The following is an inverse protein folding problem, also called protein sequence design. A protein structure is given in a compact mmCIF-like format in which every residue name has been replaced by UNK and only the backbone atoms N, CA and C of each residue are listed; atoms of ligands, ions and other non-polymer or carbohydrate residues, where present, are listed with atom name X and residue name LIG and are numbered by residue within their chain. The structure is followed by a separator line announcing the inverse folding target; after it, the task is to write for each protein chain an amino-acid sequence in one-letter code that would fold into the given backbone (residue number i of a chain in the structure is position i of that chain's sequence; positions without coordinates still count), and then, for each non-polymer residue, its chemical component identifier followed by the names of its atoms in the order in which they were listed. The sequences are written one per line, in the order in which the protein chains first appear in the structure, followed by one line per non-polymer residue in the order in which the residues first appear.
data_IF_490033116682
#
_entry.id   IF_490033116682
#
_cell.length_a   1.000
_cell.length_b   1.000
_cell.length_c   1.000
_cell.angle_alpha   90.00
_cell.angle_beta   90.00
_cell.angle_gamma   90.00
#
_symmetry.space_group_name_H-M   'P 1'
#
loop_
_entity.id
_entity.type
_entity.pdbx_description
1 polymer ?
#
# COMPACT_ATOMS: atom_id res chain seq x y z
N UNK A 1 6.79 -36.12 -10.14
CA UNK A 1 6.92 -35.33 -11.76
C UNK A 1 5.15 -35.57 -12.32
N UNK A 2 4.79 -34.33 -11.77
CA UNK A 2 3.48 -33.98 -11.93
C UNK A 2 2.55 -33.11 -13.23
N UNK A 3 2.85 -32.64 -13.97
CA UNK A 3 2.52 -31.89 -15.09
C UNK A 3 1.27 -31.02 -14.91
N UNK A 4 2.03 -29.45 -14.22
CA UNK A 4 0.94 -27.86 -14.20
C UNK A 4 0.38 -28.14 -15.90
N UNK A 5 -0.62 -28.61 -15.81
CA UNK A 5 -1.53 -28.26 -16.91
C UNK A 5 -1.85 -26.81 -17.06
N UNK A 6 -0.97 -26.21 -17.54
CA UNK A 6 -1.43 -24.32 -18.15
C UNK A 6 -2.31 -24.65 -19.36
N UNK A 7 -3.55 -24.27 -18.81
CA UNK A 7 -4.28 -23.78 -19.44
C UNK A 7 -4.37 -22.25 -19.99
N UNK A 8 -3.47 -22.13 -21.44
CA UNK A 8 -3.78 -20.79 -22.16
C UNK A 8 -5.19 -20.27 -22.04
N UNK A 9 -6.18 -19.22 -21.55
CA UNK A 9 -6.97 -18.40 -21.74
C UNK A 9 -7.13 -17.93 -23.11
N UNK A 10 -7.39 -18.30 -24.09
CA UNK A 10 -7.77 -18.04 -24.81
C UNK A 10 -8.57 -16.88 -24.88
N UNK A 11 -8.00 -15.70 -25.46
CA UNK A 11 -8.86 -14.44 -25.54
C UNK A 11 -9.78 -14.77 -27.11
N UNK A 12 -9.99 -15.56 -27.37
CA UNK A 12 -10.41 -15.73 -29.14
C UNK A 12 -12.22 -15.86 -29.52
N UNK A 13 -12.89 -15.77 -28.01
CA UNK A 13 -14.23 -15.09 -28.49
C UNK A 13 -15.01 -13.61 -27.69
N UNK A 14 -14.06 -12.66 -28.67
CA UNK A 14 -15.05 -11.43 -27.93
C UNK A 14 -14.96 -11.00 -29.60
N UNK A 15 -16.39 -11.92 -30.56
CA UNK A 15 -17.04 -10.92 -31.70
C UNK A 15 -17.96 -10.25 -31.06
N UNK A 16 -17.87 -9.16 -30.77
CA UNK A 16 -19.40 -8.70 -29.94
C UNK A 16 -19.12 -7.81 -28.85
N UNK A 17 -19.12 -6.33 -29.01
CA UNK A 17 -19.04 -5.66 -27.88
C UNK A 17 -19.50 -5.61 -26.35
N UNK A 18 -19.21 -6.79 -25.70
CA UNK A 18 -19.73 -7.83 -24.52
C UNK A 18 -18.48 -7.07 -23.19
N UNK A 19 -18.82 -6.61 -22.36
CA UNK A 19 -18.39 -5.51 -21.55
C UNK A 19 -17.45 -6.33 -20.94
N UNK A 20 -16.32 -6.10 -20.20
CA UNK A 20 -15.22 -7.34 -19.67
C UNK A 20 -15.53 -6.73 -18.50
N UNK A 21 -16.27 -8.17 -17.74
CA UNK A 21 -16.58 -7.90 -16.27
C UNK A 21 -15.79 -8.47 -14.91
N UNK A 22 -15.21 -7.32 -14.17
CA UNK A 22 -14.41 -7.29 -13.37
C UNK A 22 -14.92 -7.36 -11.82
N UNK A 23 -13.67 -8.14 -11.03
CA UNK A 23 -14.24 -7.77 -9.62
C UNK A 23 -13.31 -6.39 -8.87
N UNK A 24 -14.81 -5.81 -8.20
CA UNK A 24 -14.02 -5.16 -7.05
C UNK A 24 -13.65 -5.30 -5.46
N UNK A 25 -12.64 -6.14 -5.07
CA UNK A 25 -12.52 -6.74 -3.72
C UNK A 25 -12.62 -5.70 -2.71
N UNK A 26 -13.36 -5.85 -1.73
CA UNK A 26 -13.21 -4.49 -0.71
C UNK A 26 -13.50 -5.55 0.69
N UNK A 27 -12.98 -4.95 1.90
CA UNK A 27 -13.40 -5.73 2.89
C UNK A 27 -14.39 -5.21 3.61
N UNK A 28 -15.41 -6.65 3.46
CA UNK A 28 -16.81 -6.43 3.96
C UNK A 28 -17.17 -5.81 5.20
N UNK A 29 -16.01 -6.02 6.15
CA UNK A 29 -16.33 -5.30 7.37
C UNK A 29 -15.94 -3.65 7.87
N UNK A 30 -15.66 -3.11 6.81
CA UNK A 30 -15.80 -1.80 6.60
C UNK A 30 -16.70 -0.81 6.23
N UNK A 31 -17.20 -0.06 7.14
CA UNK A 31 -18.28 0.55 6.56
C UNK A 31 -18.42 2.30 6.51
N UNK A 32 -17.03 2.21 6.51
CA UNK A 32 -16.56 4.04 6.23
C UNK A 32 -16.97 4.22 5.18
N UNK A 33 -17.88 6.01 5.18
CA UNK A 33 -18.30 6.61 4.17
C UNK A 33 -17.36 7.07 3.04
N UNK A 34 -15.54 7.46 3.33
CA UNK A 34 -14.58 7.33 2.45
C UNK A 34 -14.29 6.16 1.73
N UNK A 35 -14.93 5.37 2.22
CA UNK A 35 -13.95 3.87 1.12
C UNK A 35 -15.43 3.98 0.60
N UNK A 36 -16.75 4.14 0.62
CA UNK A 36 -17.72 4.16 0.15
C UNK A 36 -17.53 4.79 -1.02
N UNK A 37 -17.30 5.95 -0.57
CA UNK A 37 -16.85 7.31 -2.23
C UNK A 37 -16.29 7.11 -3.11
N UNK A 38 -15.03 6.43 -2.45
CA UNK A 38 -13.75 5.89 -3.03
C UNK A 38 -14.62 4.73 -4.48
N UNK A 39 -14.91 3.91 -3.79
CA UNK A 39 -15.50 2.30 -4.53
C UNK A 39 -16.45 2.64 -5.92
N UNK A 40 -17.09 3.77 -5.08
CA UNK A 40 -18.38 4.23 -6.34
C UNK A 40 -17.66 5.32 -7.37
N UNK A 41 -16.46 6.15 -7.23
CA UNK A 41 -15.97 6.73 -8.06
C UNK A 41 -15.19 5.69 -8.93
N UNK A 42 -14.23 4.56 -8.70
CA UNK A 42 -13.68 3.40 -9.18
C UNK A 42 -15.16 2.85 -10.18
N UNK A 43 -16.14 2.51 -9.98
CA UNK A 43 -16.97 1.71 -10.70
C UNK A 43 -17.82 2.76 -11.68
N UNK A 44 -17.75 4.30 -11.19
CA UNK A 44 -18.18 5.20 -11.99
C UNK A 44 -17.05 5.56 -13.50
N UNK A 45 -15.72 5.63 -13.05
CA UNK A 45 -14.71 5.13 -14.10
C UNK A 45 -14.86 3.85 -14.66
N UNK A 46 -14.77 3.37 -14.70
CA UNK A 46 -15.67 1.50 -15.34
C UNK A 46 -16.55 1.63 -16.11
N UNK A 47 -17.67 2.10 -15.84
CA UNK A 47 -18.61 2.64 -16.17
C UNK A 47 -18.13 3.52 -17.97
N UNK A 48 -17.46 4.75 -17.70
CA UNK A 48 -17.03 4.97 -18.34
C UNK A 48 -16.05 4.14 -19.47
N UNK A 49 -15.10 3.89 -19.01
CA UNK A 49 -13.97 2.94 -20.05
C UNK A 49 -15.24 1.60 -20.84
N UNK A 50 -16.29 1.45 -20.62
CA UNK A 50 -17.39 0.10 -20.69
C UNK A 50 -16.55 -0.95 -20.07
N UNK A 51 -16.69 -0.98 -18.83
CA UNK A 51 -16.22 -2.39 -17.82
C UNK A 51 -16.99 -2.57 -16.96
N UNK A 52 -17.97 -3.81 -16.81
CA UNK A 52 -18.61 -4.12 -15.80
C UNK A 52 -18.02 -4.41 -14.84
N UNK A 53 -17.73 -3.94 -13.47
CA UNK A 53 -17.40 -4.24 -11.79
C UNK A 53 -18.78 -4.32 -10.67
N UNK A 54 -18.66 -5.58 -10.55
CA UNK A 54 -19.03 -5.92 -9.25
C UNK A 54 -18.52 -6.06 -8.40
N UNK A 55 -18.76 -5.17 -7.40
CA UNK A 55 -18.24 -4.96 -6.19
C UNK A 55 -18.34 -6.40 -4.96
N UNK A 56 -17.50 -6.86 -4.44
CA UNK A 56 -17.81 -8.19 -3.30
C UNK A 56 -17.00 -7.85 -2.41
N UNK A 57 -17.57 -7.76 -1.55
CA UNK A 57 -17.14 -7.91 0.37
C UNK A 57 -15.40 -9.11 0.41
N UNK A 58 -14.61 -8.82 1.04
CA UNK A 58 -14.23 -10.55 1.21
C UNK A 58 -14.74 -11.37 1.85
N UNK A 59 -15.80 -11.26 3.07
CA UNK A 59 -16.65 -11.90 3.70
C UNK A 59 -17.52 -13.12 2.95
N UNK A 60 -17.66 -12.81 1.29
CA UNK A 60 -18.43 -13.04 0.39
C UNK A 60 -17.63 -14.19 -0.32
N UNK A 61 -16.28 -14.11 -0.35
CA UNK A 61 -15.08 -14.79 -1.43
C UNK A 61 -14.64 -15.53 -0.47
N UNK A 62 -15.41 -16.69 0.17
CA UNK A 62 -14.43 -17.71 0.44
C UNK A 62 -14.17 -19.26 -0.42
N UNK A 63 -13.01 -19.65 0.21
CA UNK A 63 -12.01 -20.81 -0.39
C UNK A 63 -12.68 -21.58 0.44
N UNK A 64 -12.33 -23.12 0.37
CA UNK A 64 -11.75 -24.63 0.51
C UNK A 64 -10.08 -24.25 0.40
N UNK A 65 -9.35 -24.31 1.01
CA UNK A 65 -7.84 -24.02 0.88
C UNK A 65 -7.51 -25.29 1.07
N UNK A 66 -7.96 -26.66 1.68
CA UNK A 66 -7.14 -27.68 0.81
C UNK A 66 -7.51 -28.50 -0.26
N UNK A 67 -8.68 -28.15 -1.31
CA UNK A 67 -8.94 -28.37 -2.24
C UNK A 67 -8.75 -27.34 -3.17
N UNK A 68 -8.61 -26.09 -2.47
CA UNK A 68 -8.01 -24.95 -3.50
C UNK A 68 -9.68 -24.28 -4.44
N UNK A 69 -9.97 -24.79 -3.78
CA UNK A 69 -11.70 -24.60 -4.37
C UNK A 69 -12.32 -23.07 -3.79
N UNK A 70 -12.82 -22.53 -4.86
CA UNK A 70 -13.98 -21.33 -4.46
C UNK A 70 -15.12 -21.71 -4.38
N UNK A 71 -15.45 -21.38 -2.78
CA UNK A 71 -17.09 -21.35 -2.80
C UNK A 71 -18.17 -20.46 -3.46
N UNK A 72 -17.52 -19.59 -4.41
CA UNK A 72 -18.27 -19.05 -5.35
C UNK A 72 -18.38 -19.16 -6.43
N UNK A 73 -18.92 -18.51 -7.59
CA UNK A 73 -18.86 -18.41 -9.27
C UNK A 73 -17.57 -17.88 -9.31
N UNK A 74 -16.45 -18.06 -9.88
CA UNK A 74 -14.99 -17.22 -10.15
C UNK A 74 -15.36 -17.07 -11.30
N UNK A 75 -15.53 -17.82 -12.11
CA UNK A 75 -15.26 -17.80 -13.78
C UNK A 75 -15.94 -16.37 -14.41
N UNK A 76 -16.64 -15.97 -13.60
CA UNK A 76 -18.06 -14.79 -13.97
C UNK A 76 -17.06 -13.62 -14.39
N UNK A 77 -15.82 -13.59 -13.62
CA UNK A 77 -14.47 -12.44 -13.76
C UNK A 77 -13.54 -12.44 -14.61
N UNK A 78 -13.13 -11.66 -15.32
CA UNK A 78 -11.64 -12.24 -15.72
C UNK A 78 -10.49 -11.02 -15.43
N UNK A 79 -10.77 -10.33 -14.04
CA UNK A 79 -10.06 -9.72 -13.21
C UNK A 79 -10.46 -9.20 -12.38
N UNK A 80 -9.71 -9.00 -11.08
CA UNK A 80 -9.69 -8.63 -10.07
C UNK A 80 -9.17 -7.02 -9.51
N UNK A 81 -9.97 -5.79 -8.89
CA UNK A 81 -9.21 -4.62 -8.67
C UNK A 81 -9.02 -5.40 -6.99
N UNK A 82 -7.78 -5.47 -6.43
CA UNK A 82 -7.89 -5.83 -5.50
C UNK A 82 -7.56 -4.72 -4.28
N UNK A 83 -8.85 -4.50 -3.79
CA UNK A 83 -8.53 -3.08 -2.65
C UNK A 83 -8.93 -3.56 -1.30
N UNK A 84 -7.88 -4.66 -0.85
CA UNK A 84 -7.85 -5.16 0.72
C UNK A 84 -6.39 -5.23 1.09
N UNK A 85 -6.63 -6.35 2.18
CA UNK A 85 -5.35 -6.41 3.03
C UNK A 85 -5.50 -8.15 3.28
N UNK A 86 -6.07 -8.66 2.68
CA UNK A 86 -6.44 -10.11 3.08
C UNK A 86 -5.73 -11.06 2.13
N UNK A 87 -4.32 -11.02 2.01
CA UNK A 87 -3.42 -11.95 1.52
C UNK A 87 -3.58 -12.91 1.14
N UNK A 88 -4.37 -13.55 1.76
CA UNK A 88 -4.68 -15.62 1.42
C UNK A 88 -5.70 -14.87 0.64
N UNK A 89 -6.82 -14.71 0.50
CA UNK A 89 -7.63 -14.40 -0.25
C UNK A 89 -7.15 -13.80 -1.74
N UNK A 90 -6.25 -13.34 -1.88
CA UNK A 90 -5.55 -12.79 -2.89
C UNK A 90 -5.07 -13.55 -3.45
N UNK A 91 -4.14 -14.52 -2.64
CA UNK A 91 -3.30 -15.16 -3.37
C UNK A 91 -4.13 -16.28 -3.96
N UNK A 92 -5.04 -16.76 -3.28
CA UNK A 92 -5.89 -17.46 -3.70
C UNK A 92 -6.46 -17.51 -4.56
N UNK A 93 -7.17 -16.35 -5.37
CA UNK A 93 -7.76 -15.73 -6.23
C UNK A 93 -6.72 -16.05 -7.42
N UNK A 94 -5.77 -15.34 -7.76
CA UNK A 94 -4.70 -15.85 -8.14
C UNK A 94 -4.32 -17.07 -8.83
N UNK A 95 -4.43 -18.27 -7.66
CA UNK A 95 -3.80 -19.05 -7.84
C UNK A 95 -4.92 -19.70 -8.80
N UNK A 96 -5.94 -19.42 -8.67
CA UNK A 96 -7.60 -19.71 -9.48
C UNK A 96 -7.20 -19.34 -11.21
N UNK A 97 -6.07 -18.45 -11.19
CA UNK A 97 -5.71 -17.67 -12.40
C UNK A 97 -6.44 -16.47 -12.69
N UNK A 98 -7.20 -15.64 -11.75
CA UNK A 98 -7.64 -14.47 -11.59
C UNK A 98 -6.47 -13.51 -11.66
N UNK A 99 -6.29 -12.40 -12.56
CA UNK A 99 -5.42 -11.39 -12.49
C UNK A 99 -5.68 -10.15 -11.69
N UNK A 100 -5.01 -10.16 -10.37
CA UNK A 100 -5.57 -8.99 -9.57
C UNK A 100 -4.86 -7.41 -10.01
N UNK A 101 -5.28 -6.70 -9.56
CA UNK A 101 -5.00 -4.95 -10.20
C UNK A 101 -4.79 -4.77 -8.22
N UNK A 102 -3.90 -4.27 -7.18
CA UNK A 102 -2.82 -4.67 -7.65
C UNK A 102 -2.31 -6.62 -7.34
N UNK A 103 -1.32 -6.86 -7.35
CA UNK A 103 -1.35 -8.64 -7.23
C UNK A 103 -1.22 -8.54 -5.75
N UNK A 104 -1.43 -9.65 -5.14
CA UNK A 104 -1.55 -9.93 -3.84
C UNK A 104 0.08 -10.05 -3.70
N UNK A 105 1.17 -10.11 -3.84
CA UNK A 105 2.16 -10.27 -3.46
C UNK A 105 2.98 -8.67 -3.13
N UNK A 106 2.31 -7.71 -4.26
CA UNK A 106 2.82 -6.06 -4.57
C UNK A 106 1.83 -5.54 -3.14
N UNK A 107 0.85 -6.27 -2.92
CA UNK A 107 -0.29 -5.52 -1.39
C UNK A 107 0.51 -6.22 -0.51
N UNK A 108 1.07 -7.23 -0.33
CA UNK A 108 1.96 -8.00 1.30
C UNK A 108 2.75 -6.87 0.93
N UNK A 109 3.69 -6.77 0.30
CA UNK A 109 5.00 -6.16 0.28
C UNK A 109 4.91 -4.59 0.78
N UNK A 110 3.23 -4.43 0.50
CA UNK A 110 3.42 -2.78 0.68
C UNK A 110 2.93 -2.89 2.20
N UNK A 111 2.21 -3.76 2.57
CA UNK A 111 1.28 -3.48 3.61
C UNK A 111 2.22 -4.05 5.29
N UNK A 112 3.63 -4.27 4.95
CA UNK A 112 4.59 -4.69 5.89
C UNK A 112 5.91 -3.50 5.53
N UNK A 113 5.71 -2.83 6.49
CA UNK A 113 6.95 -1.80 6.38
C UNK A 113 8.30 -2.62 6.58
N UNK A 114 8.35 -3.41 7.02
CA UNK A 114 9.78 -3.70 7.05
C UNK A 114 10.16 -4.79 5.98
N UNK A 115 9.37 -5.19 4.91
CA UNK A 115 9.46 -6.31 3.84
C UNK A 115 9.58 -5.07 2.84
N UNK A 116 8.78 -3.90 3.24
CA UNK A 116 9.04 -2.73 2.14
C UNK A 116 10.28 -2.08 1.88
N UNK A 117 10.92 -1.82 3.00
CA UNK A 117 11.87 -1.71 3.62
C UNK A 117 13.35 -2.74 2.43
N UNK A 118 12.76 -4.07 3.11
CA UNK A 118 13.85 -4.75 2.77
C UNK A 118 13.95 -5.09 1.34
N UNK A 119 12.61 -5.10 0.21
CA UNK A 119 12.65 -4.89 -1.23
C UNK A 119 13.30 -4.19 -1.61
N UNK A 120 13.03 -2.72 -1.25
CA UNK A 120 14.01 -1.59 -1.96
C UNK A 120 15.26 -1.20 -0.95
N UNK A 121 15.84 -2.12 -0.22
CA UNK A 121 16.52 -2.34 0.23
C UNK A 121 18.42 -1.79 -0.45
N UNK A 122 18.55 -0.92 -0.37
CA UNK A 122 20.41 -0.63 -1.11
C UNK A 122 19.99 -0.38 -3.17
N UNK A 123 18.60 -0.10 -3.19
CA UNK A 123 18.05 0.63 -4.46
C UNK A 123 17.36 2.19 -4.29
N UNK A 124 16.90 2.45 -3.41
CA UNK A 124 16.43 4.13 -3.26
C UNK A 124 16.85 4.01 -2.33
N UNK A 125 16.99 5.88 -1.79
CA UNK A 125 17.08 6.00 -0.94
C UNK A 125 16.17 6.20 0.23
N UNK A 126 15.92 6.28 1.74
CA UNK A 126 15.40 6.13 2.40
C UNK A 126 16.12 6.23 3.58
N UNK A 127 14.87 6.42 4.99
CA UNK A 127 15.85 6.89 6.06
C UNK A 127 16.26 5.46 6.96
N UNK A 128 17.67 5.64 7.45
CA UNK A 128 17.84 4.15 8.17
C UNK A 128 17.03 3.77 9.29
N UNK A 129 17.11 2.27 8.70
CA UNK A 129 15.96 1.55 9.14
C UNK A 129 16.45 0.57 10.06
N UNK A 130 16.11 0.28 11.18
CA UNK A 130 16.29 -1.40 11.96
C UNK A 130 15.23 -1.84 12.48
N UNK A 131 14.70 -3.44 11.75
CA UNK A 131 13.89 -4.20 12.55
C UNK A 131 13.89 -4.19 13.99
N UNK A 132 13.15 -4.15 14.75
CA UNK A 132 13.23 -4.76 16.21
C UNK A 132 13.40 -6.17 16.11
N UNK A 133 14.34 -6.26 16.69
CA UNK A 133 14.48 -8.53 16.69
C UNK A 133 12.82 -8.56 17.34
N UNK A 134 12.50 -9.58 16.77
CA UNK A 134 11.41 -9.91 16.91
C UNK A 134 11.40 -10.98 17.83
N UNK A 135 10.64 -11.33 19.21
CA UNK A 135 10.14 -12.18 20.36
C UNK A 135 8.69 -12.50 20.01
N UNK A 136 8.48 -13.59 21.15
CA UNK A 136 7.48 -14.20 21.25
C UNK A 136 6.28 -13.44 22.28
N UNK A 137 5.11 -13.71 22.16
CA UNK A 137 3.89 -12.79 23.05
C UNK A 137 3.99 -13.10 24.43
N UNK A 138 4.72 -14.64 24.57
CA UNK A 138 4.48 -15.29 26.37
C UNK A 138 6.15 -15.26 26.38
N UNK A 139 7.28 -14.22 25.44
CA UNK A 139 8.73 -14.22 26.57
C UNK A 139 8.21 -12.72 27.00
N UNK A 140 8.04 -12.00 25.83
CA UNK A 140 8.00 -10.64 25.92
C UNK A 140 10.17 -9.93 25.40
N UNK A 141 10.15 -8.91 25.70
CA UNK A 141 11.75 -7.95 26.16
C UNK A 141 12.47 -8.44 27.66
N UNK A 142 13.17 -9.28 27.74
CA UNK A 142 13.98 -9.38 28.80
C UNK A 142 15.11 -8.28 28.93
N UNK A 143 16.24 -8.72 27.85
CA UNK A 143 17.30 -7.82 27.93
C UNK A 143 16.85 -6.66 26.73
N UNK A 144 17.06 -5.57 26.41
CA UNK A 144 17.11 -4.70 25.30
C UNK A 144 17.95 -3.82 25.18
N UNK A 145 19.39 -4.35 25.04
CA UNK A 145 20.51 -3.87 25.25
C UNK A 145 21.00 -3.65 23.49
N UNK A 146 20.03 -4.43 22.81
CA UNK A 146 20.16 -3.69 21.73
C UNK A 146 19.66 -2.19 21.04
N UNK A 147 18.50 -1.44 22.07
CA UNK A 147 18.76 -0.66 21.73
C UNK A 147 19.60 0.78 21.79
N UNK A 148 20.39 0.28 22.67
CA UNK A 148 21.65 1.14 22.89
C UNK A 148 22.72 1.10 21.30
N UNK A 149 22.82 -0.02 20.47
CA UNK A 149 23.45 -0.28 19.43
C UNK A 149 22.41 0.91 18.47
N UNK A 150 21.38 0.60 18.27
CA UNK A 150 20.10 1.09 17.35
C UNK A 150 20.04 2.52 17.99
N UNK A 151 20.08 3.32 18.79
CA UNK A 151 20.17 4.24 19.18
C UNK A 151 21.25 5.16 18.53
N UNK A 152 22.78 4.65 19.15
CA UNK A 152 23.75 4.76 18.42
C UNK A 152 24.54 5.36 16.94
N UNK A 153 23.59 4.42 16.36
CA UNK A 153 23.48 4.27 14.88
C UNK A 153 22.23 5.19 14.02
N UNK A 154 21.05 4.61 14.26
CA UNK A 154 20.02 6.02 14.22
C UNK A 154 20.01 7.16 14.63
N UNK A 155 20.49 7.42 15.94
CA UNK A 155 20.39 8.66 16.39
C UNK A 155 19.04 8.81 17.19
N UNK A 156 18.84 10.08 17.81
CA UNK A 156 17.82 10.36 18.98
C UNK A 156 17.20 11.55 18.42
N UNK A 157 15.90 11.96 18.29
CA UNK A 157 15.00 11.02 18.44
C UNK A 157 14.92 10.18 17.39
N UNK A 158 14.06 8.85 17.52
CA UNK A 158 13.93 7.93 16.51
C UNK A 158 12.47 7.89 16.30
N UNK A 159 12.07 7.08 15.40
CA UNK A 159 10.76 7.15 14.87
C UNK A 159 10.43 5.64 15.16
N UNK A 160 9.40 4.72 16.04
CA UNK A 160 8.74 3.57 15.79
C UNK A 160 7.75 3.31 15.21
N UNK A 161 7.94 2.28 14.60
CA UNK A 161 6.49 1.84 13.56
C UNK A 161 6.01 0.30 13.54
N UNK A 162 4.82 -0.21 14.30
CA UNK A 162 4.41 -1.20 13.89
C UNK A 162 4.58 -1.92 12.23
N UNK A 163 4.91 -2.65 11.99
CA UNK A 163 5.19 -3.01 10.05
C UNK A 163 4.39 -2.77 10.21
N UNK A 164 2.50 -3.19 10.35
CA UNK A 164 1.44 -3.13 9.75
C UNK A 164 0.44 -2.15 10.54
N UNK A 165 -0.17 -1.47 9.73
CA UNK A 165 -0.95 -0.48 10.16
C UNK A 165 -1.35 0.95 9.27
N UNK A 166 -2.26 1.81 9.19
CA UNK A 166 -2.59 2.81 8.61
C UNK A 166 -2.72 4.41 9.45
N UNK A 167 -2.92 5.12 8.39
CA UNK A 167 -3.49 6.55 9.31
C UNK A 167 -2.47 6.82 9.98
N UNK A 168 -0.81 6.88 10.24
CA UNK A 168 0.06 6.92 11.31
C UNK A 168 -0.44 6.58 12.66
N UNK A 169 -1.26 6.06 13.03
CA UNK A 169 -2.08 5.56 14.50
C UNK A 169 -0.85 4.53 14.52
N UNK A 170 -0.28 3.73 14.07
CA UNK A 170 0.91 2.68 14.76
C UNK A 170 2.42 3.74 14.31
N UNK A 171 2.49 4.93 15.05
CA UNK A 171 4.17 5.28 14.31
C UNK A 171 4.01 6.09 15.44
N UNK A 172 5.45 6.24 16.30
CA UNK A 172 5.76 6.75 17.49
C UNK A 172 6.73 7.68 17.33
N UNK A 173 7.38 8.56 18.19
CA UNK A 173 8.36 9.31 18.51
C UNK A 173 8.73 9.14 19.86
N UNK A 174 9.98 8.41 19.90
CA UNK A 174 11.21 7.93 21.14
C UNK A 174 12.21 8.85 21.39
N UNK A 175 12.08 10.09 22.15
CA UNK A 175 13.05 11.00 22.59
C UNK A 175 14.24 10.62 22.98
N UNK A 176 14.35 9.50 24.17
CA UNK A 176 15.49 8.52 24.60
C UNK A 176 14.82 7.06 24.21
N UNK A 177 16.16 6.41 24.78
CA UNK A 177 16.09 5.12 24.77
C UNK A 177 15.17 4.50 25.68
N UNK A 178 15.25 5.21 26.64
CA UNK A 178 13.85 4.33 27.91
C UNK A 178 12.81 4.31 27.11
N UNK A 179 12.12 6.04 26.27
CA UNK A 179 10.73 5.98 25.82
C UNK A 179 10.34 5.09 24.93
N UNK A 180 11.58 4.68 23.89
CA UNK A 180 11.70 3.63 22.86
C UNK A 180 11.31 1.98 23.46
N UNK A 181 12.15 1.96 24.83
CA UNK A 181 11.97 0.32 25.46
C UNK A 181 10.67 0.29 26.00
N UNK A 182 9.74 0.87 26.42
CA UNK A 182 8.73 1.72 26.54
C UNK A 182 7.95 0.97 25.79
N UNK A 183 7.60 2.19 24.16
CA UNK A 183 7.04 1.90 23.39
C UNK A 183 7.06 0.03 22.77
N UNK A 184 8.15 -0.37 22.98
CA UNK A 184 8.14 -1.63 22.18
C UNK A 184 7.81 -2.49 23.17
N UNK A 185 8.14 -2.28 24.48
CA UNK A 185 7.48 -3.22 25.84
C UNK A 185 6.15 -3.45 25.74
N UNK A 186 5.44 -1.88 25.45
CA UNK A 186 3.56 -2.37 25.35
C UNK A 186 3.19 -2.53 24.40
N UNK A 187 3.80 -2.99 23.09
CA UNK A 187 3.27 -3.47 21.83
C UNK A 187 4.15 -5.21 22.19
N UNK A 188 4.07 -5.42 22.98
CA UNK A 188 4.59 -7.38 22.89
C UNK A 188 5.57 -7.31 22.08
N UNK A 189 5.07 -8.64 21.29
CA UNK A 189 5.16 -8.91 19.63
C UNK A 189 5.06 -8.87 18.53
N UNK A 190 4.53 -7.64 18.97
CA UNK A 190 3.89 -6.68 17.56
C UNK A 190 5.44 -6.54 16.40
N UNK A 191 5.25 -6.77 15.51
CA UNK A 191 6.26 -6.53 14.54
C UNK A 191 6.36 -5.03 14.03
N UNK A 192 8.00 -4.45 14.57
CA UNK A 192 8.15 -3.43 14.66
C UNK A 192 9.39 -2.63 13.61
N UNK A 193 9.77 -1.75 13.47
CA UNK A 193 11.13 -1.23 12.52
C UNK A 193 10.94 0.57 13.67
N UNK A 194 12.74 0.83 13.79
CA UNK A 194 13.22 1.89 14.19
C UNK A 194 13.78 2.75 13.16
N UNK A 195 13.42 3.89 13.48
CA UNK A 195 14.33 4.45 11.82
C UNK A 195 14.57 5.68 12.35
N UNK A 196 15.32 6.25 11.96
CA UNK A 196 15.74 7.79 11.93
C UNK A 196 15.08 8.58 12.21
N UNK A 197 14.63 9.57 12.49
CA UNK A 197 13.23 10.64 12.29
C UNK A 197 14.39 11.83 11.39
N UNK A 198 13.28 12.24 10.42
CA UNK A 198 13.98 12.94 9.68
C UNK A 198 13.06 14.35 10.34
N UNK A 199 13.56 14.87 10.89
CA UNK A 199 13.64 16.14 11.48
C UNK A 199 12.78 17.38 10.31
N UNK A 200 13.79 16.93 9.33
CA UNK A 200 13.14 18.54 8.55
C UNK A 200 11.91 17.88 7.65
N UNK A 201 11.42 16.70 7.63
CA UNK A 201 9.91 16.35 7.39
C UNK A 201 8.61 16.76 8.64
N UNK A 202 9.04 16.94 10.16
CA UNK A 202 8.47 16.78 11.04
C UNK A 202 7.31 17.59 10.62
N UNK A 203 5.99 17.35 10.64
CA UNK A 203 4.63 17.57 10.28
C UNK A 203 4.24 17.72 8.87
N UNK A 204 5.36 17.57 8.13
CA UNK A 204 5.24 17.58 6.41
C UNK A 204 5.53 16.29 5.48
N UNK A 205 5.01 15.29 4.58
CA UNK A 205 5.42 14.59 3.48
C UNK A 205 4.48 15.11 2.42
N UNK A 206 5.46 14.46 1.33
CA UNK A 206 4.81 14.51 -0.01
C UNK A 206 3.90 13.11 -0.53
N UNK A 207 2.76 13.35 -0.76
CA UNK A 207 2.19 11.82 -1.43
C UNK A 207 1.96 12.38 -2.95
N UNK A 208 2.78 11.23 -3.55
CA UNK A 208 3.08 11.18 -5.38
C UNK A 208 1.70 10.04 -5.68
N UNK A 209 0.69 10.27 -6.38
CA UNK A 209 -0.15 9.12 -6.74
C UNK A 209 0.81 8.44 -8.05
N UNK A 210 1.08 7.43 -8.79
CA UNK A 210 1.46 6.79 -9.78
C UNK A 210 0.36 5.62 -10.17
N UNK A 211 0.13 5.51 -11.54
CA UNK A 211 -0.36 4.57 -12.09
C UNK A 211 -0.14 3.96 -13.22
N UNK A 212 0.10 2.84 -13.68
CA UNK A 212 0.69 2.55 -15.12
C UNK A 212 1.97 2.79 -15.39
N UNK A 213 2.62 2.67 -14.35
CA UNK A 213 4.17 4.08 -14.87
C UNK A 213 4.22 5.41 -14.86
N UNK A 214 2.99 5.79 -14.06
CA UNK A 214 2.86 7.56 -14.76
C UNK A 214 2.75 8.08 -13.73
N UNK A 215 3.19 9.10 -13.21
CA UNK A 215 2.60 10.18 -11.91
C UNK A 215 1.17 10.82 -12.58
N UNK A 216 -0.04 10.81 -11.81
CA UNK A 216 -1.10 11.61 -11.81
C UNK A 216 -1.39 12.43 -11.08
N UNK A 217 -1.24 12.87 -9.82
CA UNK A 217 -1.16 13.46 -8.97
C UNK A 217 0.20 13.63 -8.34
N UNK A 218 0.06 15.24 -7.14
CA UNK A 218 1.19 15.20 -5.77
C UNK A 218 0.54 16.42 -5.03
N UNK A 219 0.36 15.99 -3.58
CA UNK A 219 -0.22 16.67 -2.90
C UNK A 219 0.76 16.79 -1.43
N UNK A 220 1.17 17.80 -0.80
CA UNK A 220 2.31 18.32 0.20
C UNK A 220 0.92 17.96 1.42
N UNK A 221 0.90 16.67 2.26
CA UNK A 221 0.65 17.20 3.78
C UNK A 221 0.97 17.50 4.36
N UNK A 222 0.18 18.04 5.57
CA UNK A 222 1.02 19.07 6.58
C UNK A 222 0.20 19.33 7.89
N UNK A 223 0.80 19.02 9.07
CA UNK A 223 0.11 19.11 10.60
C UNK A 223 1.04 20.11 11.35
N UNK A 224 0.39 21.05 11.85
CA UNK A 224 1.46 22.10 12.53
C UNK A 224 0.98 21.81 14.30
N UNK A 225 0.81 20.76 14.15
CA UNK A 225 0.28 20.27 15.91
C UNK A 225 1.28 18.29 15.78
N UNK A 226 1.34 17.75 15.03
CA UNK A 226 1.93 16.47 15.16
C UNK A 226 3.09 15.96 14.23
N UNK A 227 4.08 15.60 14.33
CA UNK A 227 4.98 15.18 13.86
C UNK A 227 5.06 14.41 12.19
N UNK A 228 3.85 13.72 12.50
CA UNK A 228 3.07 12.92 11.36
C UNK A 228 2.17 13.77 10.72
N UNK A 229 2.04 13.99 9.15
CA UNK A 229 1.84 14.93 8.28
C UNK A 229 0.05 14.28 8.13
N UNK A 230 -0.35 13.00 8.36
CA UNK A 230 -1.61 12.50 8.10
C UNK A 230 -2.85 13.34 8.42
N UNK A 231 -3.91 13.50 7.18
CA UNK A 231 -4.63 14.08 7.52
C UNK A 231 -5.62 13.54 8.05
N UNK A 232 -6.13 12.45 8.68
CA UNK A 232 -7.05 11.62 9.26
C UNK A 232 -6.36 11.76 10.91
N UNK A 233 -4.75 12.50 11.03
CA UNK A 233 -4.89 13.00 12.56
C UNK A 233 -4.49 14.58 12.65
N UNK A 234 -5.68 14.95 11.31
CA UNK A 234 -5.93 16.99 11.68
C UNK A 234 -5.04 17.33 10.86
N UNK A 235 -4.37 17.02 9.59
CA UNK A 235 -3.27 17.87 8.94
C UNK A 235 -4.35 17.99 7.69
N UNK A 236 -3.66 18.99 7.15
CA UNK A 236 -4.22 19.60 5.79
C UNK A 236 -3.63 19.17 4.65
N UNK A 237 -3.75 18.93 3.17
CA UNK A 237 -3.38 18.86 2.07
C UNK A 237 -4.01 19.58 1.09
N UNK A 238 -2.49 20.20 0.21
CA UNK A 238 -2.54 20.83 -0.78
C UNK A 238 -1.91 20.50 -2.08
N UNK A 239 -2.62 20.87 -3.40
CA UNK A 239 -1.58 20.32 -4.37
C UNK A 239 -0.48 20.78 -4.63
N UNK A 240 0.27 20.14 -5.05
CA UNK A 240 2.00 19.88 -5.35
C UNK A 240 2.98 19.63 -6.30
N UNK A 241 3.89 20.13 -6.79
CA UNK A 241 4.24 20.12 -7.93
C UNK A 241 5.68 19.42 -7.37
N UNK A 242 5.87 17.86 -7.86
CA UNK A 242 7.24 17.06 -7.61
C UNK A 242 7.91 17.33 -8.39
N UNK A 243 9.22 17.51 -7.82
CA UNK A 243 10.49 17.67 -8.72
C UNK A 243 10.57 16.48 -9.35
N UNK A 244 11.40 16.50 -10.56
CA UNK A 244 12.26 15.69 -11.05
C UNK A 244 12.39 14.22 -10.64
N UNK A 245 13.38 14.69 -8.94
CA UNK A 245 13.57 13.21 -8.14
C UNK A 245 12.67 13.01 -7.59
N UNK A 246 12.02 13.89 -7.22
CA UNK A 246 11.06 12.69 -6.28
C UNK A 246 9.93 12.20 -7.03
N UNK A 247 9.53 12.46 -8.61
CA UNK A 247 8.60 11.51 -9.44
C UNK A 247 9.58 10.41 -9.78
N UNK A 248 10.46 10.37 -10.37
CA UNK A 248 12.11 9.03 -10.37
C UNK A 248 11.94 8.17 -9.19
N UNK A 249 12.25 8.68 -7.68
CA UNK A 249 11.82 8.13 -6.90
C UNK A 249 10.23 7.15 -6.72
N UNK A 250 9.23 8.04 -6.97
CA UNK A 250 7.91 7.58 -6.90
C UNK A 250 7.74 6.29 -7.77
N UNK A 251 8.21 6.53 -9.27
CA UNK A 251 7.99 5.65 -10.18
C UNK A 251 8.85 4.43 -9.98
N UNK A 252 10.24 4.48 -9.68
CA UNK A 252 10.76 3.85 -9.32
C UNK A 252 10.82 2.74 -8.31
N UNK A 253 9.80 2.84 -6.71
CA UNK A 253 9.10 2.80 -5.68
C UNK A 253 8.10 1.21 -6.14
N UNK A 254 7.24 2.48 -7.23
CA UNK A 254 6.11 1.43 -7.33
C UNK A 254 6.93 -0.20 -8.77
N UNK A 255 7.37 0.79 -9.40
CA UNK A 255 8.38 -0.28 -10.25
C UNK A 255 8.69 -1.50 -9.25
N UNK A 256 9.78 -1.25 -8.72
CA UNK A 256 10.20 -2.45 -7.87
C UNK A 256 9.44 -3.58 -6.81
N UNK A 257 8.15 -2.70 -6.79
CA UNK A 257 7.03 -3.55 -5.80
C UNK A 257 5.78 -4.15 -6.71
N UNK A 258 6.28 -4.09 -7.86
CA UNK A 258 5.39 -4.53 -9.03
C UNK A 258 3.59 -3.84 -8.87
N UNK A 259 3.91 -2.90 -8.38
CA UNK A 259 2.47 -2.13 -8.63
C UNK A 259 1.57 -1.98 -9.42
N UNK A 260 0.61 -1.85 -10.08
CA UNK A 260 -0.05 -1.54 -11.12
C UNK A 260 -0.20 0.18 -10.98
N UNK A 261 -0.63 0.43 -9.33
CA UNK A 261 -1.08 1.94 -8.82
C UNK A 261 -0.78 1.73 -7.06
N UNK A 262 -0.49 3.02 -7.18
CA UNK A 262 -0.28 3.35 -5.72
C UNK A 262 0.12 4.58 -5.33
N UNK A 263 0.41 5.32 -3.79
CA UNK A 263 0.47 6.18 -2.99
C UNK A 263 2.10 5.98 -2.77
N UNK A 264 2.78 7.13 -3.28
CA UNK A 264 4.10 6.69 -2.20
C UNK A 264 4.38 8.02 -1.80
N UNK A 265 4.66 7.85 -0.12
CA UNK A 265 5.12 8.98 0.41
C UNK A 265 6.50 9.66 0.97
N UNK A 266 6.77 10.96 0.32
CA UNK A 266 8.17 11.16 0.34
C UNK A 266 8.69 11.81 1.37
N UNK A 267 9.57 11.74 2.27
CA UNK A 267 10.05 13.08 3.16
C UNK A 267 11.01 14.12 2.67
N UNK A 268 11.22 15.00 3.09
CA UNK A 268 12.74 15.73 3.11
C UNK A 268 13.19 15.87 3.43
N UNK A 269 14.73 15.15 2.92
CA UNK A 269 15.50 15.51 4.27
C UNK A 269 16.51 16.60 3.66
N UNK A 270 17.94 17.05 4.41
CA UNK A 270 18.73 18.10 4.16
C UNK A 270 19.76 17.35 2.93
N UNK A 271 19.70 15.98 2.38
CA UNK A 271 20.17 15.44 1.61
C UNK A 271 19.90 14.75 0.61
N UNK A 272 18.43 15.19 0.30
CA UNK A 272 17.53 15.07 -0.86
C UNK A 272 15.78 14.08 -0.35
N UNK A 273 15.38 14.15 -1.67
CA UNK A 273 14.02 13.06 -1.07
C UNK A 273 14.59 11.81 -0.48
N UNK A 274 13.77 11.54 0.38
CA UNK A 274 13.69 9.87 0.80
C UNK A 274 12.36 9.16 1.08
N UNK A 275 12.32 7.81 0.37
CA UNK A 275 10.84 7.54 0.35
C UNK A 275 10.95 6.99 2.06
N UNK A 276 9.50 7.40 2.42
CA UNK A 276 8.72 7.32 3.35
C UNK A 276 8.35 5.67 3.68
N UNK A 277 6.86 5.50 2.89
CA UNK A 277 5.90 4.73 2.82
C UNK A 277 5.66 4.50 1.30
N UNK A 278 5.13 3.26 0.63
CA UNK A 278 4.24 3.17 -0.15
C UNK A 278 2.95 2.52 0.23
N UNK A 279 2.10 2.96 -0.18
CA UNK A 279 0.59 2.16 0.32
C UNK A 279 0.28 1.87 -1.42
N UNK A 280 0.11 0.68 -1.58
CA UNK A 280 -0.90 -0.41 -2.42
C UNK A 280 -2.27 0.15 -2.42
N UNK A 281 -2.93 0.35 -1.40
CA UNK A 281 -4.45 1.27 -1.49
C UNK A 281 -4.69 2.62 -1.05
N UNK A 282 -3.85 2.84 -1.84
CA UNK A 282 -3.73 4.76 -1.06
C UNK A 282 -4.93 5.16 -1.56
N UNK A 283 -5.70 5.53 -0.45
CA UNK A 283 -6.68 6.84 -1.03
C UNK A 283 -6.63 7.82 -2.10
N UNK A 284 -7.05 8.07 -2.97
CA UNK A 284 -6.93 9.07 -4.02
C UNK A 284 -8.03 10.37 -3.84
N UNK A 285 -9.03 10.01 -3.62
CA UNK A 285 -10.27 11.09 -3.25
C UNK A 285 -9.40 12.24 -2.83
N UNK A 286 -8.80 12.78 -1.91
CA UNK A 286 -8.51 14.11 -1.38
C UNK A 286 -7.44 14.19 -2.38
N UNK A 287 -6.89 13.59 -3.21
CA UNK A 287 -5.42 13.93 -3.94
C UNK A 287 -6.35 14.58 -5.33
N UNK A 288 -7.35 14.06 -6.06
CA UNK A 288 -8.84 14.32 -7.06
C UNK A 288 -8.81 15.77 -6.44
N UNK A 289 -9.40 15.60 -5.86
CA UNK A 289 -10.21 16.90 -5.39
C UNK A 289 -9.44 18.52 -5.48
N UNK A 290 -7.85 18.18 -4.47
CA UNK A 290 -7.40 19.25 -4.58
C UNK A 290 -6.49 19.67 -6.06
N UNK A 291 -5.80 18.64 -6.73
CA UNK A 291 -5.22 17.82 -7.67
C UNK A 291 -6.07 18.52 -9.63
N UNK A 292 -7.38 18.22 -9.08
CA UNK A 292 -7.83 17.69 -10.29
C UNK A 292 -7.86 16.87 -11.36
N UNK A 293 -6.67 16.15 -10.70
CA UNK A 293 -6.50 14.82 -11.41
C UNK A 293 -7.47 13.34 -11.47
N UNK A 294 -7.44 13.00 -12.55
CA UNK A 294 -8.45 11.66 -12.59
C UNK A 294 -7.67 10.18 -12.61
N UNK A 295 -7.79 10.18 -11.20
CA UNK A 295 -7.09 8.99 -10.67
C UNK A 295 -7.33 7.43 -11.07
N UNK A 296 -8.82 7.87 -10.75
CA UNK A 296 -9.73 6.69 -10.89
C UNK A 296 -9.86 6.50 -12.52
N UNK A 297 -10.07 7.28 -13.47
CA UNK A 297 -10.31 6.76 -14.76
C UNK A 297 -9.04 6.67 -15.51
N UNK A 298 -7.63 6.85 -14.99
CA UNK A 298 -6.21 6.63 -14.49
C UNK A 298 -5.97 4.87 -14.49
N UNK A 299 -6.73 4.82 -13.78
CA UNK A 299 -6.80 3.53 -13.02
C UNK A 299 -7.28 2.39 -14.21
N UNK A 300 -8.97 2.55 -14.29
CA UNK A 300 -9.93 2.14 -15.29
C UNK A 300 -9.06 2.00 -17.16
N UNK A 301 -8.44 3.01 -17.19
CA UNK A 301 -7.77 3.09 -18.49
C UNK A 301 -6.67 2.37 -18.36
N UNK A 302 -5.28 2.22 -17.49
CA UNK A 302 -4.50 0.97 -17.16
C UNK A 302 -5.11 -0.42 -17.18
N UNK A 303 -5.68 -0.72 -16.57
CA UNK A 303 -6.36 -2.03 -16.34
C UNK A 303 -6.95 -2.52 -17.67
N UNK A 304 -7.73 -1.60 -18.55
CA UNK A 304 -7.85 -1.84 -20.17
C UNK A 304 -7.21 -1.99 -20.88
N UNK A 305 -6.34 -0.90 -20.59
CA UNK A 305 -4.85 -1.49 -21.55
C UNK A 305 -3.86 -3.06 -21.01
N UNK A 306 -3.95 -3.01 -19.95
CA UNK A 306 -3.29 -4.34 -19.57
C UNK A 306 -4.25 -6.06 -19.78
N UNK A 307 -5.02 -5.84 -19.75
CA UNK A 307 -6.43 -6.63 -20.56
C UNK A 307 -6.40 -7.19 -21.85
N UNK A 308 -5.67 -5.94 -22.97
CA UNK A 308 -5.90 -5.59 -24.10
C UNK A 308 -4.31 -6.48 -24.43
N UNK A 309 -3.13 -6.83 -23.77
CA UNK A 309 -1.69 -7.49 -23.97
C UNK A 309 -2.22 -8.71 -24.52
#
# INVERSE_FOLDING_TARGET
MGFMLWYPFSMHDIGGGLMKKGILITNGFVGEESFKSLFRSLMEAAEKENIAIEQRGNDGLLFDIGSGRPLFDIDRYCFGIFWDKDIMLGQMLEKCGLRLFNSAEAVALCDDKALTHAALSGRLPMPKTIPVPQTYKYVGYGDMGFLKRAAGYLGLPMVIKECRGSFGKQVYLAQSEEQAAEIIRSHEATPMIMQRAVTESFGRDIRIYVVGGEVMGAMQRSNGRDFRANIANGGSAEAYSPSGEEKRLALEAVRLLGLDFGGVDILHSKDGPLLCEVNSNAHFAGMEKSTGADISGAIMRHIKRELEK
#
